data_IF_411985438078
#
_entry.id   IF_411985438078
#
_cell.length_a   1.000
_cell.length_b   1.000
_cell.length_c   1.000
_cell.angle_alpha   90.00
_cell.angle_beta   90.00
_cell.angle_gamma   90.00
#
_symmetry.space_group_name_H-M   'P 1'
#
loop_
_entity.id
_entity.type
_entity.pdbx_description
1 polymer ?
#
# COMPACT_ATOMS: atom_id res chain seq x y z
N UNK A 1 52.96 8.99 36.69
CA UNK A 1 52.96 9.91 37.33
C UNK A 1 51.97 10.15 38.57
N UNK A 2 52.28 9.97 39.96
CA UNK A 2 51.01 10.29 40.36
C UNK A 2 50.93 11.55 41.32
N UNK A 3 49.49 11.96 41.72
CA UNK A 3 49.81 13.34 42.65
C UNK A 3 48.12 13.34 43.59
N UNK A 4 48.75 12.71 44.50
CA UNK A 4 48.11 13.36 45.52
C UNK A 4 48.09 14.44 45.98
N UNK A 5 46.98 14.89 46.88
CA UNK A 5 47.04 16.18 47.77
C UNK A 5 45.81 16.49 48.15
N UNK A 6 45.34 17.35 49.23
CA UNK A 6 44.81 16.75 50.81
C UNK A 6 43.58 17.14 51.50
N UNK A 7 43.20 16.73 52.62
CA UNK A 7 42.21 17.16 53.72
C UNK A 7 42.15 18.34 54.23
N UNK A 8 41.14 18.68 55.04
CA UNK A 8 40.70 19.47 55.58
C UNK A 8 39.74 19.99 55.75
N UNK A 9 38.38 19.56 56.49
CA UNK A 9 38.00 19.83 57.69
C UNK A 9 37.62 21.23 58.45
N UNK A 10 36.97 21.96 58.40
CA UNK A 10 36.49 23.20 59.56
C UNK A 10 35.19 22.50 60.48
N UNK A 11 34.72 22.82 61.29
CA UNK A 11 33.79 22.50 62.23
C UNK A 11 33.29 24.04 62.92
N UNK A 12 32.26 24.11 63.62
CA UNK A 12 31.74 25.29 64.41
C UNK A 12 30.09 25.38 63.80
N UNK A 13 29.35 25.61 64.44
CA UNK A 13 28.72 25.66 65.69
C UNK A 13 27.91 26.78 66.08
N UNK A 14 26.58 26.68 66.35
CA UNK A 14 25.90 27.54 67.08
C UNK A 14 23.80 27.33 66.71
N UNK A 15 23.68 26.47 68.06
CA UNK A 15 23.20 26.99 68.76
C UNK A 15 21.68 27.99 68.79
N UNK A 16 20.73 27.73 69.52
CA UNK A 16 19.28 28.56 69.78
C UNK A 16 18.87 29.60 68.75
N UNK A 17 17.24 29.36 68.70
CA UNK A 17 16.13 29.82 69.47
C UNK A 17 14.91 29.73 68.70
N UNK A 18 13.82 29.36 68.84
CA UNK A 18 12.38 29.75 69.53
C UNK A 18 11.94 30.26 68.62
N UNK A 19 10.34 29.95 68.42
CA UNK A 19 8.99 30.55 68.06
C UNK A 19 9.26 31.32 67.39
N UNK A 20 7.98 31.24 66.46
CA UNK A 20 7.00 32.28 66.54
C UNK A 20 6.27 32.37 65.36
N UNK A 21 5.25 31.53 64.35
CA UNK A 21 4.12 31.69 64.26
C UNK A 21 3.91 32.77 63.43
N UNK A 22 4.20 32.87 62.05
CA UNK A 22 2.66 33.28 61.36
C UNK A 22 2.62 33.33 59.51
N UNK A 23 1.40 32.67 59.70
CA UNK A 23 0.39 32.73 58.46
C UNK A 23 1.06 34.08 57.69
N UNK A 24 1.41 33.55 56.01
CA UNK A 24 0.76 33.97 54.65
C UNK A 24 2.10 34.00 53.74
N UNK A 25 1.17 33.88 52.72
CA UNK A 25 1.77 33.84 51.25
C UNK A 25 3.17 33.38 50.22
N UNK A 26 2.53 32.59 49.54
CA UNK A 26 2.74 32.48 47.91
C UNK A 26 4.69 32.88 47.80
N UNK A 27 5.19 31.54 47.78
CA UNK A 27 5.98 31.75 46.37
C UNK A 27 7.10 30.88 46.50
N UNK A 28 7.46 30.32 45.37
CA UNK A 28 8.98 29.56 45.31
C UNK A 28 9.19 28.46 46.06
N UNK A 29 8.93 27.37 45.84
CA UNK A 29 9.96 26.15 45.18
C UNK A 29 9.32 24.65 44.69
N UNK A 30 8.95 24.28 44.02
CA UNK A 30 8.50 23.32 43.77
C UNK A 30 8.38 23.13 41.96
N UNK A 31 10.14 22.91 41.72
CA UNK A 31 10.87 23.48 40.27
C UNK A 31 12.28 22.43 40.53
N UNK A 32 12.02 21.35 40.59
CA UNK A 32 12.90 20.30 39.97
C UNK A 32 12.45 18.62 40.21
N UNK A 33 11.56 18.46 39.85
CA UNK A 33 11.01 16.68 39.96
C UNK A 33 10.33 16.58 38.65
N UNK A 34 10.39 17.13 37.36
CA UNK A 34 9.53 16.94 36.13
C UNK A 34 10.70 17.11 35.02
N UNK A 35 11.85 16.38 35.14
CA UNK A 35 12.47 16.15 33.94
C UNK A 35 12.99 14.58 33.78
N UNK A 36 11.84 13.84 34.36
CA UNK A 36 12.08 12.21 33.75
C UNK A 36 10.94 11.76 33.11
N UNK A 37 11.30 11.33 31.32
CA UNK A 37 10.03 10.84 30.69
C UNK A 37 8.66 10.85 30.17
N UNK A 38 9.27 11.97 28.97
CA UNK A 38 8.87 12.66 27.73
C UNK A 38 9.27 11.64 26.96
N UNK A 39 9.84 10.52 27.31
CA UNK A 39 9.91 8.97 25.21
C UNK A 39 8.91 9.66 24.52
N UNK A 40 9.66 11.00 24.02
CA UNK A 40 8.78 10.65 22.79
C UNK A 40 8.90 9.29 21.15
N UNK A 41 7.46 8.67 21.62
CA UNK A 41 7.75 7.42 20.78
C UNK A 41 7.41 8.17 19.56
N UNK A 42 7.81 8.53 18.51
CA UNK A 42 7.75 8.52 17.22
C UNK A 42 7.15 7.51 16.42
N UNK A 43 5.69 7.48 16.84
CA UNK A 43 4.59 6.73 15.91
C UNK A 43 5.30 7.80 14.85
N UNK A 44 5.60 6.46 13.98
CA UNK A 44 5.91 6.40 12.61
C UNK A 44 4.43 6.23 11.95
N UNK A 45 3.55 6.93 11.91
CA UNK A 45 2.36 6.95 10.91
C UNK A 45 3.17 6.49 9.73
N UNK A 46 3.50 5.47 9.57
CA UNK A 46 3.82 4.75 8.00
C UNK A 46 2.34 4.54 7.81
N UNK A 47 1.65 4.59 6.35
CA UNK A 47 0.32 4.36 6.23
C UNK A 47 0.95 2.47 5.95
N UNK A 48 -0.13 1.81 6.60
CA UNK A 48 -0.20 0.52 6.32
C UNK A 48 -0.58 0.10 5.14
N UNK A 49 -0.18 -0.54 4.70
CA UNK A 49 -0.16 -1.09 3.62
C UNK A 49 -1.47 -1.95 3.54
N UNK A 50 -2.61 -1.94 2.57
CA UNK A 50 -3.11 -2.87 2.30
C UNK A 50 -3.05 -4.14 2.47
N UNK A 51 -2.01 -4.71 1.50
CA UNK A 51 -0.93 -5.76 1.45
C UNK A 51 0.11 -5.61 2.45
N UNK A 52 0.25 -6.49 3.55
CA UNK A 52 1.58 -6.39 4.30
C UNK A 52 2.84 -7.41 3.73
N UNK A 53 2.27 -8.63 3.07
CA UNK A 53 2.93 -10.26 3.03
C UNK A 53 2.71 -10.15 1.76
N UNK A 54 4.17 -10.65 0.71
CA UNK A 54 3.56 -11.88 -0.32
C UNK A 54 4.67 -13.08 -0.05
N UNK A 55 3.92 -14.08 -0.38
CA UNK A 55 4.82 -15.28 -0.17
C UNK A 55 5.10 -15.77 -1.63
N UNK A 56 6.15 -15.86 -2.42
CA UNK A 56 6.28 -16.21 -3.71
C UNK A 56 6.38 -17.52 -3.32
N UNK A 57 5.97 -18.80 -4.44
CA UNK A 57 5.88 -20.13 -4.26
C UNK A 57 6.63 -20.40 -5.13
N UNK A 58 7.79 -21.17 -5.17
CA UNK A 58 8.32 -21.66 -6.35
C UNK A 58 9.12 -23.07 -5.79
N UNK A 59 8.52 -24.40 -6.80
CA UNK A 59 8.67 -25.60 -6.44
C UNK A 59 8.23 -26.12 -5.13
N UNK A 60 9.03 -26.41 -4.23
CA UNK A 60 9.21 -26.82 -2.96
C UNK A 60 9.58 -25.80 -1.90
N UNK A 61 9.55 -24.67 -2.14
CA UNK A 61 10.49 -23.68 -1.55
C UNK A 61 9.06 -22.45 -1.49
N UNK A 62 8.96 -21.87 -0.45
CA UNK A 62 8.06 -21.13 -0.04
C UNK A 62 9.11 -19.72 0.78
N UNK A 63 8.59 -18.83 -0.38
CA UNK A 63 9.46 -17.77 0.74
C UNK A 63 8.65 -16.23 0.44
N UNK A 64 8.43 -16.29 2.09
CA UNK A 64 7.59 -14.56 3.00
C UNK A 64 8.31 -13.08 2.61
N UNK A 65 7.80 -12.55 2.27
CA UNK A 65 8.26 -11.06 1.82
C UNK A 65 7.55 -10.29 2.53
N UNK A 66 8.11 -9.40 3.38
CA UNK A 66 6.87 -7.96 3.49
C UNK A 66 7.12 -6.92 2.34
N UNK A 67 5.91 -6.65 2.29
CA UNK A 67 5.66 -5.63 1.44
C UNK A 67 6.35 -4.34 1.02
N UNK A 68 7.04 -3.82 2.30
CA UNK A 68 8.68 -3.44 2.40
C UNK A 68 9.38 -3.17 1.77
N UNK A 69 10.06 -4.54 1.63
CA UNK A 69 10.95 -4.89 0.62
C UNK A 69 10.99 -4.57 -0.53
N UNK A 70 9.85 -5.30 -1.27
CA UNK A 70 9.15 -4.71 -2.29
C UNK A 70 9.29 -3.05 -3.18
N UNK A 71 8.83 -2.42 -1.96
CA UNK A 71 8.75 -0.99 -1.97
C UNK A 71 10.06 -0.67 -1.98
N UNK A 72 11.54 -1.02 -1.32
CA UNK A 72 12.96 -0.73 -0.79
C UNK A 72 13.28 -0.98 -2.51
N UNK A 73 12.87 -1.94 -2.91
CA UNK A 73 13.41 -1.92 -4.09
C UNK A 73 12.90 -1.29 -5.12
N UNK A 74 11.68 -0.87 -5.04
CA UNK A 74 10.86 0.04 -6.08
C UNK A 74 11.93 1.51 -5.83
N UNK A 75 12.01 1.81 -4.68
CA UNK A 75 12.36 3.47 -4.62
C UNK A 75 13.85 3.00 -4.59
N UNK A 76 14.85 2.35 -4.00
CA UNK A 76 15.92 2.37 -3.74
C UNK A 76 16.61 1.99 -4.99
N UNK A 77 15.97 0.98 -5.81
CA UNK A 77 16.71 -0.01 -6.67
C UNK A 77 17.74 -0.86 -5.22
N UNK A 78 17.47 -1.28 -4.48
CA UNK A 78 18.36 -2.24 -3.82
C UNK A 78 17.13 -3.10 -3.44
N UNK A 79 17.78 -4.59 -3.53
CA UNK A 79 16.76 -5.57 -2.64
C UNK A 79 17.28 -5.63 -1.47
N UNK A 80 16.09 -6.19 -0.23
CA UNK A 80 16.75 -6.63 1.28
C UNK A 80 17.62 -8.14 1.03
N UNK A 81 18.67 -8.64 1.61
CA UNK A 81 19.50 -10.12 1.55
C UNK A 81 18.02 -11.41 1.02
N UNK A 82 16.77 -10.86 1.78
CA UNK A 82 15.41 -12.09 1.14
C UNK A 82 15.14 -11.99 0.06
N UNK A 83 14.57 -10.48 -0.32
CA UNK A 83 14.41 -9.87 -1.56
C UNK A 83 15.70 -10.77 -2.65
N UNK A 84 16.61 -10.66 -2.58
CA UNK A 84 17.97 -11.13 -3.03
C UNK A 84 17.77 -12.35 -3.39
N UNK A 85 17.25 -13.15 -2.58
CA UNK A 85 17.17 -14.86 -2.73
C UNK A 85 16.59 -15.35 -3.25
N UNK A 86 15.26 -14.56 -3.33
CA UNK A 86 14.32 -14.88 -3.85
C UNK A 86 14.62 -14.53 -5.58
N UNK A 87 14.89 -13.37 -5.75
CA UNK A 87 14.89 -13.21 -7.47
C UNK A 87 15.71 -13.97 -8.00
N UNK A 88 17.29 -14.40 -7.32
CA UNK A 88 18.28 -15.37 -7.68
C UNK A 88 17.45 -16.71 -8.08
N UNK A 89 16.38 -17.01 -6.81
CA UNK A 89 15.72 -18.22 -7.45
C UNK A 89 14.84 -18.35 -8.49
N UNK A 90 14.74 -17.04 -8.46
CA UNK A 90 13.28 -16.76 -10.04
C UNK A 90 14.22 -16.43 -11.35
N UNK A 91 15.26 -16.57 -11.02
CA UNK A 91 16.36 -15.98 -12.47
C UNK A 91 16.26 -14.41 -12.75
N UNK A 92 16.02 -13.77 -11.80
CA UNK A 92 15.49 -12.38 -12.06
C UNK A 92 16.51 -11.34 -11.50
N UNK A 93 16.52 -10.14 -12.08
CA UNK A 93 17.69 -9.24 -11.93
C UNK A 93 16.95 -7.89 -11.22
N UNK A 94 17.44 -7.34 -9.96
CA UNK A 94 16.68 -6.27 -9.35
C UNK A 94 15.91 -5.34 -10.18
N UNK A 95 17.16 -5.17 -10.83
CA UNK A 95 16.59 -3.95 -12.10
C UNK A 95 15.55 -4.54 -12.99
N UNK A 96 15.49 -5.33 -13.36
CA UNK A 96 14.19 -5.90 -14.35
C UNK A 96 12.93 -5.77 -13.75
N UNK A 97 12.70 -6.90 -12.38
CA UNK A 97 11.65 -6.49 -11.22
C UNK A 97 11.14 -5.02 -10.41
N UNK A 98 12.36 -4.36 -10.44
CA UNK A 98 12.31 -2.81 -10.46
C UNK A 98 11.64 -2.33 -11.33
N UNK A 99 11.87 -2.39 -12.48
CA UNK A 99 10.90 -1.94 -13.51
C UNK A 99 9.73 -2.50 -13.39
N UNK A 100 9.36 -4.10 -13.49
CA UNK A 100 8.11 -4.41 -13.50
C UNK A 100 7.34 -3.76 -12.76
N UNK A 101 8.04 -4.03 -11.44
CA UNK A 101 6.87 -2.74 -10.06
C UNK A 101 6.53 -1.44 -10.26
N UNK A 102 7.38 -0.75 -11.07
CA UNK A 102 7.16 0.80 -10.96
C UNK A 102 7.04 1.33 -12.33
N UNK A 103 7.00 0.68 -13.33
CA UNK A 103 6.44 1.09 -14.84
C UNK A 103 5.16 1.12 -14.72
N UNK A 104 4.96 2.48 -15.10
CA UNK A 104 3.44 2.85 -15.15
C UNK A 104 2.88 2.82 -16.90
N UNK A 105 1.95 2.12 -16.55
CA UNK A 105 0.95 2.43 -17.80
C UNK A 105 -0.40 2.97 -18.06
N UNK A 106 -0.35 3.90 -18.67
CA UNK A 106 -1.58 4.60 -18.83
C UNK A 106 -2.99 4.02 -19.16
N UNK A 107 -3.21 4.05 -18.92
CA UNK A 107 -4.75 3.39 -18.88
C UNK A 107 -5.76 4.42 -18.17
N UNK A 108 -6.98 4.12 -19.14
CA UNK A 108 -8.68 4.72 -18.49
C UNK A 108 -9.14 4.43 -17.78
N UNK A 109 -9.34 5.42 -16.53
CA UNK A 109 -9.97 4.52 -15.11
C UNK A 109 -11.40 4.04 -15.33
N UNK A 110 -12.46 4.95 -16.39
CA UNK A 110 -13.69 4.17 -16.71
C UNK A 110 -13.41 3.28 -17.40
N UNK A 111 -12.57 2.77 -18.20
CA UNK A 111 -12.56 1.70 -19.15
C UNK A 111 -12.39 0.48 -18.58
N UNK A 112 -11.08 0.84 -17.30
CA UNK A 112 -11.10 -0.18 -16.28
C UNK A 112 -12.19 -0.25 -15.57
N UNK A 113 -12.62 0.41 -15.25
CA UNK A 113 -13.79 0.36 -13.68
C UNK A 113 -14.91 -0.50 -14.89
N UNK A 114 -15.06 -0.02 -15.69
CA UNK A 114 -16.34 -0.28 -16.87
C UNK A 114 -15.94 -2.07 -17.19
N UNK A 115 -14.75 -2.58 -18.06
CA UNK A 115 -14.43 -4.39 -18.28
C UNK A 115 -14.44 -4.95 -16.97
N UNK A 116 -13.92 -4.70 -15.55
CA UNK A 116 -13.58 -4.85 -14.61
C UNK A 116 -14.69 -5.32 -13.98
N UNK A 117 -16.14 -4.90 -14.29
CA UNK A 117 -17.12 -5.00 -13.81
C UNK A 117 -17.88 -6.01 -15.07
N UNK A 118 -17.74 -6.89 -15.74
CA UNK A 118 -17.80 -7.35 -17.13
C UNK A 118 -18.10 -8.99 -16.66
N UNK A 119 -19.15 -9.77 -17.23
CA UNK A 119 -18.74 -10.74 -16.80
C UNK A 119 -17.42 -11.27 -17.64
N UNK A 120 -16.92 -11.18 -18.55
CA UNK A 120 -15.40 -11.77 -18.87
C UNK A 120 -14.50 -10.99 -18.01
N UNK A 121 -14.54 -10.12 -17.72
CA UNK A 121 -13.73 -9.35 -16.69
C UNK A 121 -13.63 -10.41 -15.16
N UNK A 122 -14.81 -10.66 -14.60
CA UNK A 122 -14.98 -11.70 -14.08
C UNK A 122 -14.00 -13.12 -13.91
N UNK A 123 -14.24 -13.41 -15.22
CA UNK A 123 -13.34 -14.89 -15.40
C UNK A 123 -12.22 -14.23 -15.50
N UNK A 124 -11.70 -13.32 -16.23
CA UNK A 124 -10.45 -12.87 -16.41
C UNK A 124 -9.67 -13.19 -14.81
N UNK A 125 -10.06 -12.34 -13.72
CA UNK A 125 -10.14 -12.18 -12.74
C UNK A 125 -9.96 -13.63 -11.55
N UNK A 126 -10.97 -14.24 -12.28
CA UNK A 126 -10.68 -15.92 -11.47
C UNK A 126 -9.78 -16.28 -11.67
N UNK A 127 -9.17 -16.13 -12.91
CA UNK A 127 -7.69 -17.19 -13.44
C UNK A 127 -6.84 -16.40 -12.91
N UNK A 128 -6.65 -15.06 -12.67
CA UNK A 128 -5.33 -14.54 -12.25
C UNK A 128 -5.72 -14.55 -10.16
N UNK A 129 -7.05 -14.70 -10.17
CA UNK A 129 -7.06 -15.25 -8.60
C UNK A 129 -6.86 -16.81 -8.19
N UNK A 130 -6.32 -17.47 -9.57
CA UNK A 130 -5.73 -19.13 -9.25
C UNK A 130 -4.24 -19.16 -9.40
N UNK A 131 -3.52 -18.30 -9.70
CA UNK A 131 -2.33 -17.77 -9.62
C UNK A 131 -1.81 -16.72 -8.31
N UNK A 132 -2.68 -15.98 -8.04
CA UNK A 132 -2.55 -15.29 -7.55
C UNK A 132 -3.25 -14.78 -6.21
N UNK A 133 -3.58 -15.22 -5.43
CA UNK A 133 -4.80 -15.61 -4.09
C UNK A 133 -4.59 -15.15 -2.76
N UNK A 134 -5.49 -14.75 -1.80
CA UNK A 134 -5.35 -14.61 -0.97
C UNK A 134 -5.06 -16.06 0.19
N UNK A 135 -3.92 -16.10 0.99
CA UNK A 135 -4.07 -17.24 1.79
C UNK A 135 -5.16 -17.70 3.36
N UNK A 136 -5.84 -16.61 3.10
CA UNK A 136 -6.99 -16.84 4.44
C UNK A 136 -8.51 -16.97 3.42
N UNK A 137 -8.41 -16.34 2.47
CA UNK A 137 -9.68 -16.26 1.36
C UNK A 137 -9.51 -16.14 0.03
N UNK A 138 -9.16 -17.91 0.02
CA UNK A 138 -9.02 -17.93 -1.89
C UNK A 138 -9.68 -17.42 -2.70
N UNK A 139 -11.34 -17.31 -1.76
CA UNK A 139 -12.80 -17.17 -2.77
C UNK A 139 -12.52 -15.48 -2.80
N UNK A 140 -12.01 -14.96 -2.46
CA UNK A 140 -12.24 -13.52 -2.59
C UNK A 140 -10.89 -13.05 -3.08
N UNK A 141 -9.75 -14.06 -3.49
CA UNK A 141 -9.16 -13.38 -4.48
C UNK A 141 -9.41 -12.87 -5.61
N UNK A 142 -10.14 -13.20 -6.32
CA UNK A 142 -10.31 -12.43 -7.49
C UNK A 142 -11.55 -11.07 -7.66
N UNK A 143 -12.09 -10.97 -6.49
CA UNK A 143 -12.97 -9.70 -6.11
C UNK A 143 -12.07 -8.62 -5.53
N UNK A 144 -10.81 -8.90 -4.64
CA UNK A 144 -9.90 -8.20 -4.18
C UNK A 144 -8.68 -7.87 -5.19
N UNK A 145 -8.46 -8.95 -6.39
CA UNK A 145 -7.83 -8.13 -7.31
C UNK A 145 -8.35 -7.03 -8.10
N UNK A 146 -9.65 -7.27 -9.05
CA UNK A 146 -10.66 -6.36 -8.83
C UNK A 146 -10.33 -5.12 -8.64
N UNK A 147 -10.65 -5.44 -7.39
CA UNK A 147 -10.93 -3.74 -6.78
C UNK A 147 -9.44 -3.17 -6.31
N UNK A 148 -8.52 -3.68 -6.13
CA UNK A 148 -6.98 -3.26 -6.23
C UNK A 148 -6.74 -2.67 -7.50
N UNK A 149 -7.34 -3.40 -8.63
CA UNK A 149 -7.08 -2.67 -10.10
C UNK A 149 -7.82 -1.14 -10.27
N UNK A 150 -9.27 -1.74 -10.11
CA UNK A 150 -9.90 -0.28 -9.96
C UNK A 150 -9.44 0.76 -9.15
N UNK A 151 -8.81 0.22 -8.04
CA UNK A 151 -8.35 1.61 -7.25
C UNK A 151 -6.77 1.94 -7.74
N UNK A 152 -6.16 1.64 -8.35
CA UNK A 152 -4.79 1.37 -9.12
C UNK A 152 -4.94 2.81 -10.24
N UNK A 153 -6.15 1.92 -10.94
CA UNK A 153 -6.39 2.97 -12.09
C UNK A 153 -7.10 4.67 -12.06
N UNK A 154 -6.89 4.72 -10.82
CA UNK A 154 -7.85 5.98 -10.37
C UNK A 154 -7.65 7.33 -11.25
N UNK A 155 -5.74 7.60 -11.11
CA UNK A 155 -4.91 8.45 -11.61
C UNK A 155 -5.00 8.73 -13.06
N UNK A 156 -5.27 7.67 -14.38
CA UNK A 156 -5.61 7.67 -15.47
C UNK A 156 -4.20 6.21 -15.50
N UNK A 157 -3.22 6.37 -14.87
CA UNK A 157 -1.95 5.37 -14.91
C UNK A 157 -2.24 4.49 -13.90
N UNK A 158 -0.87 3.58 -13.85
CA UNK A 158 -1.11 2.16 -13.12
C UNK A 158 0.41 1.38 -13.57
N UNK A 159 0.67 1.28 -11.55
CA UNK A 159 1.65 0.36 -11.99
C UNK A 159 1.41 -0.85 -10.83
N UNK A 160 1.76 -2.02 -11.08
CA UNK A 160 2.17 -3.25 -10.50
C UNK A 160 2.08 -2.88 -9.02
N UNK A 161 2.81 -2.08 -8.75
CA UNK A 161 3.03 -1.68 -6.99
C UNK A 161 1.93 -1.16 -6.40
N UNK A 162 1.13 -0.15 -7.24
CA UNK A 162 -0.20 0.24 -6.56
C UNK A 162 -1.02 -0.27 -6.71
N UNK A 163 -1.16 -1.33 -7.49
CA UNK A 163 -2.06 -2.51 -7.71
C UNK A 163 -2.06 -3.35 -6.31
N UNK A 164 -0.77 -3.68 -5.77
CA UNK A 164 0.01 -4.19 -4.70
C UNK A 164 -0.54 -3.81 -3.42
N UNK A 165 -0.09 -2.29 -3.41
CA UNK A 165 -0.51 -1.64 -2.37
C UNK A 165 -2.57 -1.33 -1.87
N UNK A 166 -2.72 -1.11 -3.03
CA UNK A 166 -4.29 -1.39 -2.93
C UNK A 166 -5.13 -3.07 -2.78
N UNK A 167 -4.44 -3.85 -2.55
CA UNK A 167 -5.05 -4.94 -2.45
C UNK A 167 -5.60 -4.99 -1.11
N UNK A 168 -6.54 -5.36 -0.74
CA UNK A 168 -7.44 -5.83 0.53
C UNK A 168 -6.43 -6.64 1.46
N UNK A 169 -6.65 -7.98 0.84
CA UNK A 169 -5.90 -8.69 2.32
C UNK A 169 -4.49 -8.38 1.76
N UNK A 170 -4.33 -8.72 3.26
CA UNK A 170 -3.20 -8.48 4.36
C UNK A 170 -1.89 -9.68 3.35
N UNK A 171 -2.58 -10.62 2.92
CA UNK A 171 -1.30 -11.80 2.57
C UNK A 171 -2.10 -12.14 1.20
N UNK A 172 -0.62 -12.50 0.27
CA UNK A 172 -1.04 -12.79 -1.12
C UNK A 172 0.27 -13.76 -1.47
N UNK A 173 -0.10 -14.82 -1.73
CA UNK A 173 0.30 -15.95 -2.51
C UNK A 173 0.38 -16.17 -4.00
N UNK A 174 1.84 -16.23 -4.66
CA UNK A 174 1.77 -16.23 -6.03
C UNK A 174 2.37 -17.48 -6.30
N UNK A 175 2.15 -17.99 -7.15
CA UNK A 175 3.37 -18.80 -7.88
C UNK A 175 4.25 -18.38 -8.82
N UNK A 176 5.27 -17.92 -8.70
CA UNK A 176 6.71 -17.59 -8.75
C UNK A 176 6.94 -18.38 -10.62
N UNK A 177 6.45 -19.28 -11.04
CA UNK A 177 6.78 -19.53 -12.14
C UNK A 177 5.68 -19.00 -13.19
N UNK A 178 4.99 -19.06 -12.91
CA UNK A 178 3.20 -19.02 -13.43
C UNK A 178 3.00 -17.21 -13.20
N UNK A 179 3.60 -16.36 -12.31
CA UNK A 179 3.29 -14.89 -12.25
C UNK A 179 4.25 -14.40 -13.39
N UNK A 180 5.32 -14.49 -13.75
CA UNK A 180 6.09 -14.10 -14.60
C UNK A 180 5.15 -13.97 -16.20
N UNK A 181 4.85 -15.23 -16.52
CA UNK A 181 4.01 -16.04 -17.51
C UNK A 181 2.70 -15.43 -17.74
N UNK A 182 1.55 -14.88 -16.77
CA UNK A 182 0.71 -14.16 -16.76
C UNK A 182 0.40 -12.69 -16.99
N UNK A 183 1.48 -12.13 -16.00
CA UNK A 183 1.79 -10.91 -16.38
C UNK A 183 2.49 -10.34 -17.68
N UNK A 184 3.52 -10.88 -18.61
CA UNK A 184 3.77 -11.13 -19.66
C UNK A 184 2.55 -10.83 -20.96
N UNK A 185 1.56 -12.31 -20.37
CA UNK A 185 0.10 -12.11 -21.29
C UNK A 185 -0.90 -10.85 -20.95
N UNK A 186 -1.12 -10.91 -19.54
CA UNK A 186 -1.87 -9.30 -19.32
C UNK A 186 -1.11 -8.15 -19.67
N UNK A 187 -0.41 -8.28 -19.95
CA UNK A 187 0.55 -6.51 -20.25
C UNK A 187 0.33 -6.67 -22.07
N UNK A 188 0.72 -7.66 -22.24
CA UNK A 188 0.37 -7.67 -24.06
C UNK A 188 -0.94 -7.69 -24.55
N UNK A 189 -1.92 -8.36 -23.77
CA UNK A 189 -3.28 -8.30 -23.94
C UNK A 189 -3.73 -6.86 -23.66
N UNK A 190 -3.67 -6.31 -22.69
CA UNK A 190 -3.94 -4.87 -22.71
C UNK A 190 -3.35 -3.43 -23.52
N UNK A 191 -1.81 -3.71 -24.39
CA UNK A 191 -1.15 -2.88 -25.45
C UNK A 191 -2.10 -3.18 -26.48
N UNK A 192 -2.26 -4.51 -26.81
CA UNK A 192 -3.41 -4.67 -27.86
C UNK A 192 -4.62 -4.23 -28.00
N UNK A 193 -5.33 -4.68 -26.60
CA UNK A 193 -6.81 -3.60 -26.30
C UNK A 193 -6.49 -1.76 -26.43
N UNK A 194 -5.44 -1.48 -26.12
CA UNK A 194 -5.34 -0.14 -26.04
C UNK A 194 -5.10 0.45 -27.41
N UNK A 195 -4.20 -0.20 -28.24
CA UNK A 195 -3.94 -0.13 -29.66
C UNK A 195 -5.89 -0.16 -30.54
N UNK A 196 -6.15 -1.33 -30.11
CA UNK A 196 -7.44 -1.45 -30.92
C UNK A 196 -8.70 -0.32 -30.59
N UNK A 197 -8.60 0.08 -29.47
CA UNK A 197 -9.46 1.03 -29.07
C UNK A 197 -9.24 2.48 -29.89
N UNK A 198 -7.82 2.73 -29.30
CA UNK A 198 -7.64 3.87 -30.20
C UNK A 198 -7.10 4.17 -32.07
N UNK A 199 -7.60 2.82 -32.12
CA UNK A 199 -7.13 3.00 -34.22
C UNK A 199 -8.60 2.67 -34.28
N UNK A 200 -9.58 2.43 -33.23
CA UNK A 200 -11.44 2.78 -33.83
C UNK A 200 -11.92 3.51 -33.11
N UNK A 201 -12.15 5.17 -33.81
CA UNK A 201 -13.36 6.05 -33.42
C UNK A 201 -14.57 5.65 -33.54
N UNK A 202 -14.96 4.61 -34.61
CA UNK A 202 -16.43 4.05 -34.26
C UNK A 202 -16.61 3.56 -33.03
N UNK A 203 -16.04 2.57 -32.25
CA UNK A 203 -15.88 2.00 -30.71
C UNK A 203 -16.30 3.12 -29.34
N UNK A 204 -15.47 4.47 -29.93
CA UNK A 204 -15.36 5.00 -28.84
C UNK A 204 -16.46 6.29 -28.73
N UNK A 205 -17.35 6.69 -29.85
CA UNK A 205 -18.19 7.07 -30.07
C UNK A 205 -19.51 6.27 -29.81
N UNK A 206 -19.68 4.99 -29.95
CA UNK A 206 -20.49 4.04 -29.86
C UNK A 206 -21.11 3.62 -28.77
N UNK A 207 -20.48 3.35 -28.36
CA UNK A 207 -20.04 3.02 -26.49
C UNK A 207 -20.38 3.84 -26.02
N UNK A 208 -20.20 5.39 -25.85
CA UNK A 208 -20.10 6.92 -25.23
C UNK A 208 -22.32 7.18 -25.87
N UNK A 209 -22.53 6.84 -26.62
CA UNK A 209 -23.76 7.50 -27.35
C UNK A 209 -24.56 5.95 -26.74
N UNK A 210 -24.58 4.99 -26.96
CA UNK A 210 -25.06 3.71 -26.83
C UNK A 210 -25.16 3.82 -24.96
N UNK A 211 -24.24 3.80 -24.21
CA UNK A 211 -24.69 4.19 -22.28
C UNK A 211 -25.50 5.55 -22.42
N UNK A 212 -25.02 6.74 -22.98
CA UNK A 212 -26.05 8.28 -22.93
C UNK A 212 -27.62 7.97 -23.08
N UNK A 213 -27.81 7.37 -24.66
CA UNK A 213 -28.85 7.01 -25.00
C UNK A 213 -29.62 6.14 -24.51
N UNK A 214 -28.60 5.17 -23.42
CA UNK A 214 -29.29 3.77 -22.22
C UNK A 214 -29.98 4.91 -21.04
N UNK A 215 -29.06 5.62 -20.56
CA UNK A 215 -29.15 6.94 -19.55
C UNK A 215 -30.77 7.47 -19.61
N UNK A 216 -30.92 8.07 -21.22
CA UNK A 216 -31.83 8.77 -21.33
C UNK A 216 -33.16 8.04 -21.66
N UNK A 217 -33.08 6.69 -21.87
CA UNK A 217 -34.79 5.84 -21.67
C UNK A 217 -34.49 5.80 -20.77
N UNK A 218 -33.42 5.58 -19.52
CA UNK A 218 -34.07 4.81 -18.18
C UNK A 218 -34.39 5.60 -17.47
N UNK A 219 -33.84 6.67 -17.38
CA UNK A 219 -34.50 8.33 -16.51
C UNK A 219 -35.33 9.44 -17.33
N UNK A 220 -35.75 9.03 -18.19
CA UNK A 220 -37.35 9.90 -18.43
C UNK A 220 -38.32 9.13 -18.20
N UNK A 221 -38.64 10.75 -16.85
CA UNK A 221 -40.08 10.21 -16.12
C UNK A 221 -41.06 9.98 -17.40
N UNK A 222 -42.15 9.41 -17.50
CA UNK A 222 -42.85 9.34 -18.20
C UNK A 222 -44.59 10.44 -18.14
N UNK A 223 -43.63 11.60 -18.16
CA UNK A 223 -45.25 12.60 -18.31
C UNK A 223 -45.59 12.53 -19.83
N UNK A 224 -46.89 11.70 -19.82
CA UNK A 224 -47.77 11.16 -20.54
C UNK A 224 -49.22 10.74 -20.27
N UNK A 225 -49.77 11.52 -19.21
CA UNK A 225 -50.85 11.50 -18.94
C UNK A 225 -51.64 12.87 -18.93
N UNK A 226 -51.42 13.65 -19.52
CA UNK A 226 -53.11 14.61 -20.10
C UNK A 226 -54.05 13.95 -20.67
N UNK A 227 -54.99 13.83 -20.16
CA UNK A 227 -56.35 13.43 -20.45
C UNK A 227 -57.40 13.47 -19.55
N UNK A 228 -58.07 14.82 -19.96
CA UNK A 228 -59.72 15.20 -19.25
C UNK A 228 -60.67 14.55 -18.66
#
# INVERSE_FOLDING_TARGET
>A
MNFQFQSGALDGMGRQSAHLTKKMSKSLSFGLALLLGTSTVLLSSGKAFALEQVTVKYGAVDVTLPMSDLQSLAQTGKPSPQLQSVLSLAKQTPESVRDILTREVPLDSQLVARLANTYFGEIVFKQLGEVAYSTTTRAESAPALRDALVAASKDGKMSLMEVMQNYSPKALEVDGNQAMAVYQRVFKDVQDLQAMYQNSPALQSTAGQAVNSARQMICQPNSSGNMK
#
